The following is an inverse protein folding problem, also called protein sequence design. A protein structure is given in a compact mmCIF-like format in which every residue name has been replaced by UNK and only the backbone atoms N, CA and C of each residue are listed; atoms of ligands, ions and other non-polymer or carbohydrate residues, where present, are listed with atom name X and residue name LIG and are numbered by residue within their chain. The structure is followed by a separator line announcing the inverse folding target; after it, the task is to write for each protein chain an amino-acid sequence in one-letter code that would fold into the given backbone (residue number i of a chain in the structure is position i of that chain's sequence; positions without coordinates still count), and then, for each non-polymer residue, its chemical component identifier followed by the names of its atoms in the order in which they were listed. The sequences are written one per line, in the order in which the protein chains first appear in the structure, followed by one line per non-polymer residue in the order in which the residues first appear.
data_IF_367555209285
#
_entry.id   IF_367555209285
#
_cell.length_a   1.000
_cell.length_b   1.000
_cell.length_c   1.000
_cell.angle_alpha   90.00
_cell.angle_beta   90.00
_cell.angle_gamma   90.00
#
_symmetry.space_group_name_H-M   'P 1'
#
loop_
_entity.id
_entity.type
_entity.pdbx_description
1 polymer ?
#
# COMPACT_ATOMS: atom_id res chain seq x y z
N UNK A 1 -7.42 13.32 4.55
CA UNK A 1 -6.32 13.14 5.72
C UNK A 1 -4.89 13.00 4.96
N UNK A 2 -4.18 12.98 3.76
CA UNK A 2 -3.09 13.57 2.91
C UNK A 2 -3.21 14.65 3.29
N UNK A 3 -3.40 15.83 3.23
CA UNK A 3 -2.70 17.00 3.26
C UNK A 3 -1.84 16.88 4.88
N UNK A 4 -2.83 16.34 6.05
CA UNK A 4 -2.31 16.67 7.02
C UNK A 4 -0.88 16.03 7.09
N UNK A 5 -1.06 14.73 6.92
CA UNK A 5 0.23 14.13 6.47
C UNK A 5 1.50 14.58 6.11
N UNK A 6 1.31 14.93 4.64
CA UNK A 6 2.34 16.43 3.87
C UNK A 6 2.91 17.27 5.13
N UNK A 7 1.52 17.93 5.30
CA UNK A 7 2.07 18.88 6.17
C UNK A 7 2.60 18.45 7.31
N UNK A 8 2.54 17.35 8.40
CA UNK A 8 2.69 16.89 9.73
C UNK A 8 4.45 16.39 9.88
N UNK A 9 4.48 14.92 8.65
CA UNK A 9 5.24 14.47 8.54
C UNK A 9 6.19 14.67 7.46
N UNK A 10 6.01 14.97 6.08
CA UNK A 10 7.15 15.35 5.07
C UNK A 10 7.22 16.85 5.71
N UNK A 11 6.65 17.60 5.69
CA UNK A 11 6.86 19.26 6.06
C UNK A 11 6.40 19.75 5.39
N UNK A 12 5.57 19.54 4.51
CA UNK A 12 4.93 20.42 3.08
C UNK A 12 4.07 22.06 3.91
N UNK A 13 5.17 22.96 3.64
CA UNK A 13 4.26 24.55 3.91
C UNK A 13 2.43 24.30 3.23
N UNK A 14 1.41 24.32 4.52
CA UNK A 14 -0.03 24.51 3.66
C UNK A 14 -0.19 24.55 2.48
N UNK A 15 0.74 26.26 1.97
CA UNK A 15 0.23 27.01 1.36
C UNK A 15 0.70 26.20 -0.36
N UNK A 16 1.69 25.52 0.01
CA UNK A 16 1.89 24.49 -1.37
C UNK A 16 1.82 23.63 -1.72
N UNK A 17 1.01 22.73 -0.73
CA UNK A 17 0.35 21.10 -0.59
C UNK A 17 -0.49 21.34 -2.25
N UNK A 18 -0.65 22.33 -2.65
CA UNK A 18 -1.47 21.70 -3.98
C UNK A 18 -0.88 21.77 -4.93
N UNK A 19 0.41 22.69 -4.84
CA UNK A 19 1.02 22.84 -6.20
C UNK A 19 2.18 21.25 -6.18
N UNK A 20 2.55 20.92 -4.80
CA UNK A 20 3.19 19.55 -4.40
C UNK A 20 2.44 18.37 -4.93
N UNK A 21 1.35 18.23 -4.46
CA UNK A 21 0.27 17.07 -4.93
C UNK A 21 0.89 16.57 -6.41
N UNK A 22 0.28 18.34 -7.27
CA UNK A 22 0.07 18.24 -8.72
C UNK A 22 1.36 17.63 -9.31
N UNK A 23 2.39 18.14 -8.60
CA UNK A 23 3.74 17.62 -8.68
C UNK A 23 4.46 15.94 -9.04
N UNK A 24 3.78 15.95 -7.61
CA UNK A 24 3.97 14.41 -7.70
C UNK A 24 3.10 13.20 -8.78
N UNK A 25 1.91 14.15 -9.00
CA UNK A 25 1.09 12.75 -9.96
C UNK A 25 1.09 13.26 -10.62
N UNK A 26 2.23 14.37 -11.73
CA UNK A 26 2.84 13.97 -12.58
C UNK A 26 4.04 13.03 -12.95
N UNK A 27 4.84 13.30 -11.85
CA UNK A 27 5.88 11.95 -11.94
C UNK A 27 5.28 11.11 -11.58
N UNK A 28 4.28 10.78 -10.99
CA UNK A 28 3.85 8.97 -10.80
C UNK A 28 3.48 8.45 -12.06
N UNK A 29 2.31 9.84 -13.03
CA UNK A 29 1.99 9.67 -14.27
C UNK A 29 3.46 9.08 -15.58
N UNK A 30 4.22 9.88 -14.70
CA UNK A 30 5.30 9.43 -16.20
C UNK A 30 5.81 8.22 -15.91
N UNK A 31 5.56 7.38 -14.68
CA UNK A 31 6.59 6.29 -14.54
C UNK A 31 5.39 5.17 -14.96
N UNK A 32 4.17 5.27 -15.22
CA UNK A 32 2.66 4.56 -15.64
C UNK A 32 1.83 5.31 -15.84
N UNK A 33 1.20 5.72 -16.35
CA UNK A 33 0.13 6.33 -16.78
C UNK A 33 -0.96 5.79 -16.66
N UNK A 34 -1.58 5.30 -14.91
CA UNK A 34 -2.84 4.79 -14.63
C UNK A 34 -3.68 6.12 -14.69
N UNK A 35 -5.41 6.01 -15.07
CA UNK A 35 -6.27 6.90 -15.48
C UNK A 35 -6.17 7.29 -13.37
N UNK A 36 -6.41 6.22 -12.64
CA UNK A 36 -6.87 6.46 -11.35
C UNK A 36 -5.77 7.83 -10.63
N UNK A 37 -4.55 7.75 -11.14
CA UNK A 37 -3.45 8.42 -10.93
C UNK A 37 -4.09 9.78 -11.02
N UNK A 38 -4.58 9.85 -12.53
CA UNK A 38 -4.98 11.58 -12.48
C UNK A 38 -6.17 11.52 -11.89
N UNK A 39 -7.18 11.06 -11.80
CA UNK A 39 -8.12 10.96 -10.64
C UNK A 39 -7.89 11.63 -8.95
N UNK A 40 -6.13 11.26 -8.42
CA UNK A 40 -6.28 10.75 -7.36
C UNK A 40 -6.86 10.48 -6.29
N UNK A 41 -6.88 9.21 -6.81
CA UNK A 41 -7.55 7.91 -6.07
C UNK A 41 -6.87 7.94 -4.88
N UNK A 42 -5.60 7.96 -4.80
CA UNK A 42 -4.21 7.56 -4.07
C UNK A 42 -4.00 8.66 -3.27
N UNK A 43 -4.74 10.26 -3.15
CA UNK A 43 -4.65 11.00 -2.17
C UNK A 43 -5.41 10.37 -0.88
N UNK A 44 -6.53 9.40 -0.87
CA UNK A 44 -7.16 8.69 -0.01
C UNK A 44 -7.30 7.61 0.31
N UNK A 45 -5.45 7.86 1.15
CA UNK A 45 -5.74 5.94 2.46
C UNK A 45 -6.88 5.50 2.69
N UNK A 46 -6.40 4.11 2.02
CA UNK A 46 -8.23 3.47 2.60
C UNK A 46 -7.56 2.29 3.57
N UNK A 47 -6.44 1.81 4.63
CA UNK A 47 -6.46 1.47 5.39
C UNK A 47 -6.59 2.01 6.33
N UNK A 48 -6.25 3.49 6.62
CA UNK A 48 -7.06 3.90 8.06
C UNK A 48 -8.60 3.74 8.26
N UNK A 49 -8.96 3.54 7.44
CA UNK A 49 -10.86 3.33 7.30
C UNK A 49 -11.25 2.23 7.24
N UNK A 50 -10.42 0.86 7.85
CA UNK A 50 -10.40 -0.13 8.01
C UNK A 50 -11.06 -0.13 9.30
N UNK A 51 -11.55 -1.18 10.03
CA UNK A 51 -12.15 -1.40 11.29
C UNK A 51 -10.52 -2.11 12.20
N UNK A 52 -10.14 -2.58 11.52
CA UNK A 52 -8.93 -3.24 12.16
C UNK A 52 -7.82 -2.23 11.95
N UNK A 53 -7.85 -1.27 11.94
CA UNK A 53 -6.48 0.10 11.64
C UNK A 53 -5.72 0.19 12.84
N UNK A 54 -6.57 -0.04 14.26
CA UNK A 54 -6.03 0.11 15.43
C UNK A 54 -5.22 -0.62 15.91
N UNK A 55 -5.84 -1.99 15.94
CA UNK A 55 -5.21 -3.27 15.99
C UNK A 55 -4.10 -3.87 15.29
N UNK A 56 -4.14 -3.45 13.66
CA UNK A 56 -2.69 -3.84 12.90
C UNK A 56 -1.96 -2.65 14.00
N UNK A 57 -2.23 -1.11 14.48
CA UNK A 57 -0.75 -0.18 14.70
C UNK A 57 -0.58 -1.04 16.10
N UNK A 58 -1.54 -1.61 16.63
CA UNK A 58 -1.06 -2.35 17.72
C UNK A 58 0.10 -3.38 17.58
N UNK A 59 -0.61 -4.42 16.70
CA UNK A 59 0.46 -5.66 16.14
C UNK A 59 1.68 -5.18 15.99
N UNK A 60 2.17 -4.25 15.26
CA UNK A 60 3.10 -3.79 14.33
C UNK A 60 4.22 -2.94 15.23
N UNK A 61 3.31 -2.18 16.63
CA UNK A 61 4.28 -2.04 17.95
C UNK A 61 5.00 -2.62 18.22
N UNK A 62 3.81 -4.24 18.35
CA UNK A 62 4.49 -5.06 19.58
C UNK A 62 5.58 -6.40 18.15
N UNK A 63 5.95 -5.76 17.39
CA UNK A 63 6.64 -6.67 16.21
C UNK A 63 6.10 -7.19 15.21
N UNK A 64 5.03 -6.85 14.81
CA UNK A 64 4.34 -7.54 13.87
C UNK A 64 4.62 -7.39 12.23
N UNK A 65 4.55 -7.64 11.35
CA UNK A 65 5.14 -7.38 9.99
C UNK A 65 3.61 -7.40 9.17
N UNK A 66 4.39 -6.42 7.93
CA UNK A 66 2.56 -6.25 6.94
C UNK A 66 3.20 -6.32 5.65
N UNK A 67 2.53 -6.53 5.06
CA UNK A 67 2.54 -6.52 3.69
C UNK A 67 1.13 -5.78 2.89
N UNK A 68 1.74 -4.91 2.03
CA UNK A 68 0.77 -3.91 1.06
C UNK A 68 1.07 -4.08 -0.09
N UNK A 69 0.19 -5.22 -0.26
CA UNK A 69 0.10 -5.17 -2.26
C UNK A 69 -0.60 -4.09 -3.37
N UNK A 70 -0.72 -4.01 -4.32
CA UNK A 70 -0.42 -2.70 -4.61
C UNK A 70 -0.38 -1.70 -4.59
N UNK A 71 1.08 -1.12 -3.76
CA UNK A 71 1.23 -0.65 -2.86
C UNK A 71 1.63 0.92 -3.45
N UNK A 72 1.42 1.19 -4.70
CA UNK A 72 1.67 2.29 -5.77
C UNK A 72 2.72 2.82 -4.94
N UNK A 73 2.40 4.25 -4.41
CA UNK A 73 3.72 4.86 -3.84
C UNK A 73 3.98 4.71 -2.58
N UNK A 74 3.24 3.86 -1.67
CA UNK A 74 3.69 3.39 -0.34
C UNK A 74 2.74 4.48 0.78
N UNK A 75 1.73 4.86 0.10
CA UNK A 75 0.27 5.88 0.95
C UNK A 75 -0.01 5.16 2.20
N UNK A 76 -0.42 3.91 2.27
CA UNK A 76 -0.58 3.45 3.51
C UNK A 76 -0.08 2.95 4.44
N UNK A 77 1.29 2.47 3.86
CA UNK A 77 2.12 2.00 4.78
C UNK A 77 3.12 3.75 5.25
N UNK A 78 3.36 4.36 4.96
CA UNK A 78 3.38 6.12 5.67
C UNK A 78 2.66 6.79 6.26
N UNK A 79 1.56 5.82 5.99
CA UNK A 79 0.34 6.13 7.02
C UNK A 79 0.49 5.60 8.55
N UNK A 80 0.58 3.91 8.46
CA UNK A 80 0.87 3.58 9.21
C UNK A 80 1.78 3.66 9.87
N UNK A 81 3.21 4.29 9.60
CA UNK A 81 4.53 4.98 10.35
C UNK A 81 4.35 6.37 11.16
N UNK A 82 3.61 6.88 10.47
CA UNK A 82 3.07 8.10 11.22
C UNK A 82 1.93 7.72 12.19
N UNK A 83 1.30 7.04 11.84
CA UNK A 83 0.62 6.74 13.39
C UNK A 83 1.22 5.82 14.34
N UNK A 84 2.92 5.78 14.21
CA UNK A 84 3.65 4.95 15.41
C UNK A 84 3.61 3.81 15.28
N UNK A 85 3.62 3.34 13.65
CA UNK A 85 4.38 2.15 13.67
C UNK A 85 5.60 2.10 13.19
N UNK A 86 6.60 0.56 13.79
CA UNK A 86 8.06 0.65 13.44
C UNK A 86 8.06 0.31 11.31
N UNK A 87 8.59 0.92 10.43
CA UNK A 87 8.76 0.72 8.84
C UNK A 87 9.82 -0.50 8.61
N UNK A 88 10.65 -1.17 9.66
CA UNK A 88 11.51 -2.23 9.20
C UNK A 88 11.39 -3.52 9.10
N UNK A 89 9.82 -3.55 9.01
CA UNK A 89 8.97 -4.66 9.63
C UNK A 89 7.68 -4.32 8.13
N UNK A 90 7.61 -3.07 7.55
CA UNK A 90 6.68 -3.02 6.34
C UNK A 90 7.57 -3.65 5.69
N UNK A 91 6.57 -4.21 4.11
CA UNK A 91 6.75 -4.94 3.03
C UNK A 91 5.79 -3.78 2.43
N UNK A 92 5.81 -4.00 0.89
CA UNK A 92 5.47 -3.53 -0.18
C UNK A 92 5.66 -4.11 -1.65
N UNK A 93 4.07 -4.47 -2.44
CA UNK A 93 5.31 -5.16 -3.65
C UNK A 93 3.89 -4.53 -4.72
N UNK A 94 4.36 -4.01 -5.67
CA UNK A 94 3.77 -3.72 -6.75
C UNK A 94 4.08 -4.42 -8.15
N UNK A 95 3.60 -4.06 -8.81
CA UNK A 95 3.91 -4.69 -10.41
C UNK A 95 5.09 -3.47 -11.13
N UNK A 96 4.68 -2.39 -10.52
CA UNK A 96 5.83 -1.09 -10.71
C UNK A 96 6.00 -0.26 -10.22
N UNK A 97 7.70 0.10 -10.19
CA UNK A 97 7.94 0.83 -9.22
C UNK A 97 7.49 2.36 -8.94
N UNK A 98 7.07 2.63 -8.15
CA UNK A 98 6.94 4.49 -8.50
C UNK A 98 7.40 4.47 -6.36
N UNK A 99 8.03 3.85 -6.43
CA UNK A 99 8.69 3.89 -5.26
C UNK A 99 9.51 5.20 -4.48
N UNK A 100 10.15 5.90 -5.42
CA UNK A 100 11.07 7.11 -5.75
C UNK A 100 10.09 8.28 -5.81
N UNK A 101 8.85 8.42 -6.20
CA UNK A 101 7.75 9.09 -6.42
C UNK A 101 7.24 9.26 -4.85
N UNK A 102 6.87 8.38 -4.59
CA UNK A 102 7.11 7.72 -2.37
C UNK A 102 8.08 8.51 -2.02
N UNK A 103 9.37 8.39 -2.06
CA UNK A 103 9.95 9.35 -1.46
C UNK A 103 10.54 10.67 -1.73
N UNK A 104 10.00 10.63 -2.76
CA UNK A 104 9.77 12.26 -3.17
C UNK A 104 8.42 13.25 -2.43
N UNK A 105 7.39 12.64 -2.54
CA UNK A 105 6.25 13.26 -1.81
C UNK A 105 6.64 13.07 -0.28
N UNK A 106 6.81 12.20 0.17
CA UNK A 106 6.71 12.32 1.90
C UNK A 106 8.57 12.55 2.77
N UNK A 107 9.47 13.05 1.55
CA UNK A 107 10.96 13.74 1.85
C UNK A 107 11.30 12.92 3.21
N UNK A 108 11.15 11.29 3.40
CA UNK A 108 11.52 10.15 4.26
C UNK A 108 12.42 8.78 3.79
N UNK A 109 13.43 9.98 2.64
CA UNK A 109 13.95 8.60 2.30
C UNK A 109 15.21 8.09 3.46
N UNK A 110 15.34 9.20 4.40
CA UNK A 110 16.34 8.83 5.76
C UNK A 110 15.52 8.28 6.74
N UNK A 111 14.50 7.93 6.94
CA UNK A 111 13.95 7.55 8.16
C UNK A 111 12.48 6.65 7.48
N UNK A 112 12.22 6.02 6.51
CA UNK A 112 11.84 4.86 6.20
C UNK A 112 11.94 4.16 5.16
N UNK A 113 11.90 2.47 5.94
CA UNK A 113 13.13 1.79 5.65
C UNK A 113 12.01 0.23 5.14
N UNK A 114 10.69 0.79 4.63
CA UNK A 114 9.98 -0.71 4.29
C UNK A 114 10.92 -1.56 3.32
N UNK A 115 10.43 -2.62 3.09
CA UNK A 115 11.54 -3.01 1.77
C UNK A 115 10.10 -3.46 1.08
N UNK A 116 10.52 -2.85 -0.62
CA UNK A 116 9.84 -2.71 -1.92
C UNK A 116 10.70 -3.98 -2.48
N UNK A 117 9.31 -4.74 -3.16
CA UNK A 117 9.72 -6.10 -4.13
C UNK A 117 8.88 -5.35 -5.17
N UNK A 118 9.74 -5.08 -6.47
CA UNK A 118 8.66 -5.38 -8.17
C UNK A 118 8.52 -6.65 -8.35
N UNK A 119 7.05 -6.74 -8.12
CA UNK A 119 6.46 -7.84 -8.62
C UNK A 119 5.04 -8.30 -9.34
N UNK A 120 5.07 -9.25 -10.09
CA UNK A 120 3.66 -9.62 -10.24
C UNK A 120 2.90 -10.84 -9.17
N UNK A 121 1.97 -10.58 -8.64
CA UNK A 121 1.72 -11.64 -8.11
C UNK A 121 0.64 -12.43 -8.16
N UNK A 122 0.54 -12.22 -9.47
CA UNK A 122 -0.12 -13.65 -10.22
C UNK A 122 1.02 -14.33 -10.15
N UNK A 123 2.39 -14.26 -11.00
CA UNK A 123 3.60 -14.90 -11.34
C UNK A 123 4.65 -14.33 -10.38
N UNK A 124 4.54 -14.85 -8.92
CA UNK A 124 5.47 -14.05 -7.70
C UNK A 124 7.24 -14.50 -8.41
N UNK A 125 8.14 -13.62 -8.09
CA UNK A 125 9.54 -13.51 -7.89
C UNK A 125 9.81 -14.29 -6.71
N UNK A 126 11.25 -14.82 -6.07
CA UNK A 126 12.44 -15.02 -5.44
C UNK A 126 11.36 -14.77 -4.29
N UNK A 127 11.57 -12.74 -4.09
CA UNK A 127 11.95 -12.71 -3.01
C UNK A 127 10.07 -12.25 -2.48
N UNK A 128 9.36 -12.23 -3.36
CA UNK A 128 7.63 -12.26 -3.09
C UNK A 128 7.13 -13.51 -2.14
N UNK A 129 8.05 -14.57 -2.84
CA UNK A 129 7.44 -16.08 -2.86
C UNK A 129 7.93 -16.37 -1.15
N UNK A 130 9.21 -15.61 -0.27
CA UNK A 130 10.11 -15.70 0.84
C UNK A 130 9.27 -15.39 2.10
N UNK A 131 8.12 -14.63 1.44
CA UNK A 131 6.74 -14.15 2.03
C UNK A 131 6.23 -14.27 2.58
N UNK A 132 5.60 -15.61 1.40
CA UNK A 132 4.73 -15.99 1.71
C UNK A 132 3.97 -17.29 2.71
N UNK A 133 3.34 -17.21 3.75
CA UNK A 133 3.37 -17.88 5.16
C UNK A 133 3.91 -17.35 5.99
N UNK A 134 4.89 -16.11 5.75
CA UNK A 134 5.98 -15.58 7.24
C UNK A 134 4.99 -14.20 7.61
N UNK A 135 4.58 -13.49 6.92
CA UNK A 135 3.89 -12.12 7.10
C UNK A 135 2.58 -12.07 7.97
N UNK A 136 2.27 -11.27 8.96
CA UNK A 136 1.12 -11.56 9.73
C UNK A 136 0.06 -10.48 9.60
N UNK A 137 0.49 -9.42 8.99
CA UNK A 137 -0.71 -8.79 7.85
C UNK A 137 -0.81 -8.29 6.89
N UNK A 138 -1.77 -9.03 5.87
CA UNK A 138 -1.79 -8.49 4.40
C UNK A 138 -2.70 -7.59 4.10
N UNK A 139 -2.40 -6.32 3.48
CA UNK A 139 -3.67 -5.71 2.39
C UNK A 139 -3.71 -5.47 1.10
N UNK A 140 -4.53 -5.50 0.50
CA UNK A 140 -5.30 -5.17 -0.78
C UNK A 140 -5.71 -4.01 -1.36
N UNK A 141 -5.56 -3.22 -0.51
CA UNK A 141 -6.53 -2.20 -0.50
C UNK A 141 -7.16 -1.27 -1.77
N UNK A 142 -5.65 -1.02 -2.89
CA UNK A 142 -5.93 -0.21 -4.15
C UNK A 142 -5.71 -1.29 -4.97
N UNK A 143 -5.78 -2.41 -5.28
CA UNK A 143 -5.97 -3.06 -6.66
C UNK A 143 -7.24 -3.50 -6.86
N UNK A 144 -8.05 -3.77 -6.34
CA UNK A 144 -9.26 -3.98 -6.76
C UNK A 144 -10.31 -3.81 -8.01
N UNK A 145 -10.08 -2.02 -8.51
CA UNK A 145 -10.62 -1.21 -9.05
C UNK A 145 -10.08 -1.90 -10.70
N UNK A 146 -8.66 -2.62 -11.18
CA UNK A 146 -7.87 -2.64 -11.93
C UNK A 146 -8.25 -4.02 -12.52
N UNK A 147 -9.24 -4.88 -11.85
CA UNK A 147 -9.49 -6.12 -12.36
C UNK A 147 -11.42 -5.82 -12.81
N UNK A 148 -11.69 -6.01 -13.71
CA UNK A 148 -13.32 -6.81 -14.44
C UNK A 148 -13.68 -7.88 -13.77
N UNK A 149 -14.46 -7.90 -12.84
CA UNK A 149 -14.82 -8.86 -12.56
C UNK A 149 -16.11 -9.77 -13.20
N UNK A 150 -16.43 -8.94 -14.40
CA UNK A 150 -17.93 -9.43 -15.46
C UNK A 150 -16.85 -10.23 -16.11
N UNK A 151 -15.94 -11.16 -16.43
CA UNK A 151 -15.67 -11.70 -17.40
C UNK A 151 -14.75 -12.95 -16.65
N UNK A 152 -15.56 -14.52 -17.14
CA UNK A 152 -14.68 -16.24 -17.38
C UNK A 152 -13.31 -15.87 -17.26
N UNK A 153 -12.78 -15.15 -16.69
CA UNK A 153 -10.81 -15.03 -16.82
C UNK A 153 -10.35 -15.34 -15.01
N UNK A 154 -9.26 -16.38 -15.43
CA UNK A 154 -8.40 -16.68 -13.96
C UNK A 154 -8.17 -16.14 -13.11
N UNK A 155 -7.92 -14.92 -13.35
CA UNK A 155 -7.18 -13.72 -12.86
C UNK A 155 -8.04 -13.63 -11.08
N UNK A 156 -8.87 -12.93 -10.96
CA UNK A 156 -9.75 -12.51 -9.89
C UNK A 156 -9.99 -14.07 -8.90
N UNK A 157 -9.63 -15.23 -9.43
CA UNK A 157 -9.87 -16.21 -8.56
C UNK A 157 -8.79 -16.46 -7.82
N UNK A 158 -7.96 -16.59 -8.82
CA UNK A 158 -6.18 -16.90 -8.05
C UNK A 158 -5.76 -16.40 -7.55
N UNK A 159 -5.85 -14.99 -7.37
CA UNK A 159 -5.48 -13.68 -6.25
C UNK A 159 -6.10 -14.28 -5.07
N UNK A 160 -7.56 -14.42 -4.80
CA UNK A 160 -8.17 -14.83 -3.69
C UNK A 160 -7.62 -16.25 -3.09
N UNK A 161 -7.73 -17.32 -4.10
CA UNK A 161 -6.84 -18.20 -3.63
C UNK A 161 -5.96 -18.35 -3.33
N UNK A 162 -4.37 -17.54 -3.85
CA UNK A 162 -3.37 -17.66 -3.17
C UNK A 162 -3.01 -17.35 -1.99
N UNK A 163 -4.02 -16.45 -1.30
CA UNK A 163 -3.93 -15.86 -0.31
C UNK A 163 -4.91 -16.67 0.91
N UNK A 164 -5.78 -16.94 0.19
CA UNK A 164 -6.76 -17.63 1.46
C UNK A 164 -6.49 -18.83 1.43
N UNK A 165 -5.51 -19.63 0.91
CA UNK A 165 -4.99 -21.20 0.87
C UNK A 165 -4.14 -21.24 2.60
N UNK A 166 -3.47 -20.10 2.81
CA UNK A 166 -1.76 -20.31 3.60
C UNK A 166 -2.26 -19.72 4.78
N UNK A 167 -3.29 -20.17 5.59
CA UNK A 167 -4.04 -19.30 6.84
C UNK A 167 -2.65 -19.90 7.93
N UNK A 168 -1.98 -18.98 8.78
CA UNK A 168 -1.62 -19.07 10.09
C UNK A 168 -2.69 -18.21 10.88
N UNK A 169 -2.74 -19.62 12.04
CA UNK A 169 -3.98 -19.12 13.17
C UNK A 169 -3.61 -18.00 13.06
N UNK A 170 -4.54 -16.73 13.17
CA UNK A 170 -4.33 -15.53 13.62
C UNK A 170 -3.94 -14.24 12.59
N UNK A 171 -3.97 -14.36 11.54
CA UNK A 171 -3.73 -13.79 10.00
C UNK A 171 -5.04 -13.41 10.24
N UNK A 172 -5.36 -11.74 9.55
CA UNK A 172 -6.34 -11.19 9.40
C UNK A 172 -6.59 -10.49 8.20
N UNK A 173 -7.34 -10.88 7.40
CA UNK A 173 -6.98 -10.25 6.19
C UNK A 173 -8.12 -8.82 6.15
N UNK A 174 -7.40 -7.59 6.15
CA UNK A 174 -8.47 -6.33 6.39
C UNK A 174 -8.75 -5.65 4.69
N UNK A 175 -10.12 -6.49 4.84
CA UNK A 175 -9.90 -5.97 2.54
C UNK A 175 -11.75 -6.76 2.34
N UNK A 176 -12.54 -6.59 3.23
CA UNK A 176 -13.83 -6.95 2.83
C UNK A 176 -15.05 -6.17 3.65
N UNK A 177 -15.52 -5.17 2.67
CA UNK A 177 -16.85 -4.97 2.82
C UNK A 177 -17.35 -5.09 1.77
N UNK A 178 -18.26 -5.22 0.73
CA UNK A 178 -19.17 -5.27 -0.54
C UNK A 178 -20.38 -4.47 0.03
N UNK A 179 -20.75 -3.33 0.34
CA UNK A 179 -22.06 -3.32 0.68
C UNK A 179 -23.28 -3.54 -0.97
N UNK A 180 -23.78 -5.32 -1.07
CA UNK A 180 -25.04 -5.57 -1.34
C UNK A 180 -26.82 -4.69 -0.27
#
# INVERSE_FOLDING_TARGET
MTRKLLEQYSKVPSAQVLQYVHTIRDKAWAVRSYPCTGLGLWLDPMLPKSPAYASIIQKLRAGASFLDIGCFIGQDLRRLVADGAPSDRLYAVDVVSHWDVGYDMYRDRDRFSAHFIEADILYPNVELRALMGTVDVVSITHVLHQWDWGGSGEGGGAAGEAFVGERRDGCGVSGWEYRG
#
